data_IF_369329880597
#
_entry.id   IF_369329880597
#
_cell.length_a   1.000
_cell.length_b   1.000
_cell.length_c   1.000
_cell.angle_alpha   90.00
_cell.angle_beta   90.00
_cell.angle_gamma   90.00
#
_symmetry.space_group_name_H-M   'P 1'
#
loop_
_entity.id
_entity.type
_entity.pdbx_description
1 polymer ?
#
# COMPACT_ATOMS: atom_id res chain seq x y z
N UNK A 1 -15.05 -20.45 -17.70
CA UNK A 1 -13.32 -20.83 -17.68
C UNK A 1 -12.88 -20.27 -16.36
N UNK A 2 -11.84 -21.31 -16.38
CA UNK A 2 -11.31 -21.35 -15.30
C UNK A 2 -10.28 -20.95 -15.17
N UNK A 3 -9.56 -20.17 -13.89
CA UNK A 3 -8.77 -19.23 -13.58
C UNK A 3 -6.87 -19.97 -13.02
N UNK A 4 -6.00 -19.47 -13.08
CA UNK A 4 -4.67 -20.56 -12.55
C UNK A 4 -4.53 -19.66 -11.12
N UNK A 5 -4.31 -20.32 -10.21
CA UNK A 5 -3.59 -20.43 -8.99
C UNK A 5 -1.95 -20.69 -8.62
N UNK A 6 -1.18 -19.34 -8.22
CA UNK A 6 -0.54 -20.05 -7.30
C UNK A 6 -0.10 -20.09 -6.13
N UNK A 7 -0.23 -21.40 -5.61
CA UNK A 7 -0.08 -21.19 -4.17
C UNK A 7 1.13 -20.99 -3.20
N UNK A 8 1.62 -20.07 -2.99
CA UNK A 8 2.59 -19.31 -1.99
C UNK A 8 2.80 -20.09 -0.91
N UNK A 9 1.62 -20.58 -0.03
CA UNK A 9 1.21 -20.43 1.38
C UNK A 9 3.04 -21.16 2.48
N UNK A 10 3.41 -21.93 1.83
CA UNK A 10 4.91 -22.36 2.10
C UNK A 10 6.08 -21.60 1.36
N UNK A 11 6.20 -20.81 0.55
CA UNK A 11 6.97 -20.24 -0.02
C UNK A 11 7.82 -18.90 0.43
N UNK A 12 8.77 -18.27 0.92
CA UNK A 12 9.22 -17.04 0.45
C UNK A 12 10.00 -16.71 -0.68
N UNK A 13 10.13 -15.43 -0.56
CA UNK A 13 10.29 -14.62 -1.74
C UNK A 13 11.42 -13.75 -1.29
N UNK A 14 12.28 -13.58 -2.03
CA UNK A 14 13.51 -12.68 -1.35
C UNK A 14 13.33 -11.18 -2.78
N UNK A 15 12.72 -10.00 -2.15
CA UNK A 15 12.68 -9.03 -3.16
C UNK A 15 14.48 -8.09 -3.19
N UNK A 16 14.86 -8.42 -4.67
CA UNK A 16 16.64 -8.06 -3.91
C UNK A 16 16.95 -6.58 -4.74
N UNK A 17 16.71 -5.42 -4.43
CA UNK A 17 15.63 -4.27 -5.01
C UNK A 17 17.60 -3.52 -5.45
N UNK A 18 18.63 -4.19 -4.94
CA UNK A 18 19.90 -3.37 -4.86
C UNK A 18 21.26 -4.26 -5.17
N UNK A 19 22.20 -3.67 -6.18
CA UNK A 19 23.31 -4.48 -6.14
C UNK A 19 24.30 -4.17 -5.33
N UNK A 20 23.57 -3.03 -4.49
CA UNK A 20 24.48 -2.45 -3.37
C UNK A 20 23.60 -2.29 -1.66
N UNK A 21 24.05 -3.07 -0.94
CA UNK A 21 23.21 -2.93 0.27
C UNK A 21 23.09 -1.41 0.86
N UNK A 22 24.24 -0.50 0.57
CA UNK A 22 24.15 0.72 1.08
C UNK A 22 24.82 1.93 0.15
N UNK A 23 23.60 2.02 -1.20
CA UNK A 23 23.34 3.02 -1.89
C UNK A 23 24.41 4.13 -1.51
N UNK A 24 25.22 5.16 -1.93
CA UNK A 24 25.71 6.12 -1.48
C UNK A 24 25.26 7.10 -3.01
N UNK A 25 25.95 8.55 -2.82
CA UNK A 25 25.26 9.24 -4.28
C UNK A 25 26.25 9.05 -5.46
N UNK A 26 27.54 8.28 -5.00
CA UNK A 26 28.69 8.06 -5.70
C UNK A 26 28.64 6.43 -6.57
N UNK A 27 28.07 5.59 -5.50
CA UNK A 27 27.22 4.51 -5.87
C UNK A 27 26.01 3.83 -5.71
N UNK A 28 25.44 4.16 -6.77
CA UNK A 28 23.44 3.71 -6.99
C UNK A 28 23.47 2.16 -6.47
N UNK A 29 22.10 1.95 -6.53
CA UNK A 29 21.80 0.53 -6.02
C UNK A 29 22.07 -0.10 -7.62
N UNK A 30 22.33 0.01 -8.84
CA UNK A 30 22.69 -0.66 -9.36
C UNK A 30 24.32 -0.74 -9.96
N UNK A 31 25.37 -0.51 -9.30
CA UNK A 31 26.33 -0.08 -8.90
C UNK A 31 26.95 -1.46 -7.43
N UNK A 32 27.17 -2.94 -7.39
CA UNK A 32 28.08 -3.73 -7.03
C UNK A 32 27.59 -5.41 -7.87
N UNK A 33 27.70 -6.05 -6.88
CA UNK A 33 28.21 -7.44 -7.35
C UNK A 33 26.96 -8.28 -6.52
N UNK A 34 26.07 -7.61 -5.11
CA UNK A 34 24.63 -8.40 -5.10
C UNK A 34 23.80 -9.07 -6.44
N UNK A 35 23.40 -9.95 -6.13
CA UNK A 35 22.42 -10.76 -7.11
C UNK A 35 21.18 -9.72 -6.93
N UNK A 36 20.96 -9.59 -7.65
CA UNK A 36 19.23 -8.30 -8.01
C UNK A 36 17.87 -9.28 -8.08
N UNK A 37 16.78 -8.61 -8.01
CA UNK A 37 15.11 -9.72 -8.28
C UNK A 37 14.15 -8.09 -7.58
N UNK A 38 14.40 -7.66 -9.30
CA UNK A 38 13.71 -5.99 -8.60
C UNK A 38 12.08 -6.40 -8.77
N UNK A 39 11.54 -7.72 -9.48
CA UNK A 39 10.31 -8.26 -10.04
C UNK A 39 10.27 -9.69 -9.65
N UNK A 40 10.27 -10.18 -8.15
CA UNK A 40 10.41 -12.05 -8.27
C UNK A 40 9.26 -12.32 -7.96
N UNK A 41 8.25 -11.87 -8.33
CA UNK A 41 6.30 -12.35 -9.38
C UNK A 41 6.05 -11.48 -10.45
N UNK A 42 6.28 -11.90 -11.50
CA UNK A 42 5.95 -10.64 -12.44
C UNK A 42 4.91 -12.00 -13.30
N UNK A 43 3.27 -11.80 -13.20
CA UNK A 43 2.84 -12.41 -14.06
C UNK A 43 2.01 -11.89 -15.01
N UNK A 44 2.53 -12.45 -16.31
CA UNK A 44 2.48 -11.46 -18.02
C UNK A 44 1.44 -12.34 -18.71
N UNK A 45 0.51 -11.40 -19.25
CA UNK A 45 -0.71 -12.00 -20.28
C UNK A 45 -1.65 -13.49 -19.75
N UNK A 46 -1.66 -13.01 -18.43
CA UNK A 46 -2.90 -13.97 -17.84
C UNK A 46 -3.90 -13.79 -17.55
N UNK A 47 -5.09 -13.82 -18.00
CA UNK A 47 -6.47 -13.55 -17.11
C UNK A 47 -6.44 -14.38 -15.92
N UNK A 48 -7.17 -14.04 -14.71
CA UNK A 48 -7.86 -14.63 -13.68
C UNK A 48 -6.55 -15.36 -12.93
N UNK A 49 -5.20 -15.40 -12.85
CA UNK A 49 -4.24 -15.49 -11.78
C UNK A 49 -4.37 -15.54 -10.35
N UNK A 50 -4.45 -15.81 -9.69
CA UNK A 50 -4.23 -16.19 -8.33
C UNK A 50 -3.40 -16.01 -7.68
N UNK A 51 -2.05 -15.48 -6.83
CA UNK A 51 -1.95 -16.04 -5.39
C UNK A 51 -2.24 -16.12 -4.41
N UNK A 52 -1.86 -16.88 -3.66
CA UNK A 52 -2.69 -17.51 -2.44
C UNK A 52 -1.36 -17.36 -1.58
N UNK A 53 -1.78 -16.74 -0.13
CA UNK A 53 -0.23 -16.88 0.56
C UNK A 53 1.29 -16.22 0.18
N UNK A 54 2.40 -16.33 1.24
CA UNK A 54 3.45 -16.13 0.41
C UNK A 54 4.06 -15.02 1.13
N UNK A 55 5.42 -15.50 1.93
CA UNK A 55 6.36 -14.09 2.58
C UNK A 55 7.18 -13.36 1.27
N UNK A 56 6.78 -12.08 1.52
CA UNK A 56 7.80 -11.16 0.56
C UNK A 56 9.19 -10.26 1.36
N UNK A 57 10.10 -10.89 1.56
CA UNK A 57 11.00 -10.04 2.42
C UNK A 57 11.68 -9.05 1.46
N UNK A 58 11.57 -8.08 1.43
CA UNK A 58 12.73 -7.12 0.78
C UNK A 58 13.40 -6.41 1.59
N UNK A 59 14.71 -6.16 1.19
CA UNK A 59 15.50 -5.59 1.41
C UNK A 59 16.16 -4.05 0.96
N UNK A 60 14.93 -3.34 0.81
CA UNK A 60 15.15 -2.07 0.84
C UNK A 60 15.34 -1.24 1.81
N UNK A 61 16.51 -0.16 1.94
CA UNK A 61 16.91 0.39 3.29
C UNK A 61 15.89 0.96 3.06
N UNK A 62 16.10 1.21 4.79
CA UNK A 62 14.17 1.66 5.58
C UNK A 62 15.05 3.12 5.77
N UNK A 63 16.15 3.54 6.16
CA UNK A 63 16.56 4.48 6.65
C UNK A 63 17.43 5.59 5.86
N UNK A 64 18.51 5.24 4.71
CA UNK A 64 19.11 5.79 3.72
C UNK A 64 18.17 6.93 2.73
N UNK A 65 18.98 8.02 2.02
CA UNK A 65 17.77 8.59 1.30
C UNK A 65 17.55 8.25 0.09
N UNK A 66 16.31 8.96 -0.48
CA UNK A 66 15.67 8.29 -1.70
C UNK A 66 16.31 8.71 -2.82
N UNK A 67 16.91 9.64 -3.18
CA UNK A 67 17.71 9.54 -4.65
C UNK A 67 18.67 8.53 -4.79
N UNK A 68 19.63 8.68 -3.62
CA UNK A 68 20.22 7.62 -3.44
C UNK A 68 20.43 6.00 -3.83
N UNK A 69 18.71 5.86 -2.52
CA UNK A 69 18.72 4.27 -2.51
C UNK A 69 17.63 3.79 -3.79
N UNK A 70 16.65 4.64 -4.31
CA UNK A 70 15.72 4.27 -5.09
C UNK A 70 15.91 3.67 -6.66
N UNK A 71 15.96 2.48 -6.68
CA UNK A 71 15.64 1.05 -8.11
C UNK A 71 14.32 1.02 -8.15
N UNK A 72 13.73 1.11 -9.25
CA UNK A 72 12.47 0.57 -9.42
C UNK A 72 12.18 -0.59 -9.04
N UNK A 73 11.42 -1.03 -8.40
CA UNK A 73 11.14 -2.50 -8.40
C UNK A 73 9.51 -2.83 -7.57
N UNK A 74 8.92 -4.04 -7.92
CA UNK A 74 7.41 -4.11 -6.89
C UNK A 74 7.87 -5.73 -6.56
N UNK A 75 6.74 -5.82 -6.03
CA UNK A 75 7.20 -7.45 -5.06
C UNK A 75 6.21 -8.40 -6.11
N UNK A 76 5.11 -8.15 -6.16
CA UNK A 76 4.30 -8.51 -7.35
C UNK A 76 3.79 -7.51 -8.58
N UNK A 77 3.75 -8.20 -9.48
CA UNK A 77 3.39 -7.28 -11.08
C UNK A 77 2.04 -8.09 -11.62
N UNK A 78 1.13 -7.63 -12.13
CA UNK A 78 0.10 -7.91 -13.03
C UNK A 78 0.62 -7.28 -14.32
N UNK A 79 0.97 -7.96 -15.40
CA UNK A 79 1.18 -6.55 -16.79
C UNK A 79 0.38 -7.25 -17.65
N UNK A 80 -0.71 -6.97 -18.49
CA UNK A 80 -1.41 -7.48 -19.32
C UNK A 80 -1.93 -8.84 -18.77
N UNK A 81 -2.05 -8.69 -17.55
CA UNK A 81 -3.32 -10.13 -16.51
C UNK A 81 -3.95 -9.26 -15.80
N UNK A 82 -5.22 -9.21 -16.64
CA UNK A 82 -6.47 -9.16 -16.00
C UNK A 82 -7.06 -9.55 -14.85
N UNK A 83 -7.79 -9.41 -13.96
CA UNK A 83 -8.57 -9.89 -13.20
C UNK A 83 -8.14 -10.68 -12.22
N UNK A 84 -6.32 -10.27 -11.53
CA UNK A 84 -5.65 -10.56 -10.95
C UNK A 84 -6.08 -11.21 -9.71
N UNK A 85 -5.38 -12.05 -8.81
CA UNK A 85 -5.84 -11.94 -7.41
C UNK A 85 -4.70 -12.10 -6.05
N UNK A 86 -4.58 -11.19 -5.41
CA UNK A 86 -3.37 -11.39 -4.44
C UNK A 86 -4.28 -11.89 -2.93
N UNK A 87 -4.06 -13.10 -2.56
CA UNK A 87 -4.74 -13.12 -1.34
C UNK A 87 -3.96 -13.55 -0.59
N UNK A 88 -3.86 -12.91 1.03
CA UNK A 88 -3.27 -13.75 1.78
C UNK A 88 -1.87 -13.26 1.90
N UNK A 89 -0.79 -12.49 1.20
CA UNK A 89 0.23 -12.30 1.40
C UNK A 89 0.48 -11.63 2.52
N UNK A 90 2.24 -11.91 2.55
CA UNK A 90 3.14 -10.89 4.09
C UNK A 90 4.27 -10.24 3.27
N UNK A 91 4.27 -8.77 2.99
CA UNK A 91 5.29 -8.25 2.15
C UNK A 91 5.65 -7.21 3.02
N UNK A 92 6.94 -7.22 3.88
CA UNK A 92 7.77 -6.22 4.14
C UNK A 92 8.93 -5.61 3.61
N UNK A 93 8.96 -4.43 3.53
CA UNK A 93 10.32 -3.44 3.43
C UNK A 93 10.30 -3.44 1.79
N UNK A 94 9.23 -3.47 1.08
CA UNK A 94 9.22 -2.92 -0.03
C UNK A 94 9.73 -1.42 -1.00
N UNK A 95 10.11 -1.12 -2.59
CA UNK A 95 9.35 0.25 -2.53
C UNK A 95 8.13 -0.02 -3.08
N UNK A 96 7.47 -0.37 -4.18
CA UNK A 96 6.04 -1.25 -4.36
C UNK A 96 5.66 -2.17 -3.87
N UNK A 97 4.52 -2.59 -3.46
CA UNK A 97 4.48 -3.87 -3.19
C UNK A 97 3.25 -4.23 -4.19
N UNK A 98 2.57 -4.11 -4.12
CA UNK A 98 1.83 -4.63 -5.83
C UNK A 98 1.37 -3.72 -6.69
N UNK A 99 1.60 -4.07 -7.88
CA UNK A 99 1.39 -2.94 -9.25
C UNK A 99 0.54 -3.60 -10.29
N UNK A 100 -0.22 -3.25 -10.30
CA UNK A 100 -1.42 -3.28 -11.92
C UNK A 100 -0.49 -2.50 -12.74
N UNK A 101 0.12 -2.77 -13.77
CA UNK A 101 0.35 -2.31 -15.53
C UNK A 101 -0.60 -2.26 -16.29
N UNK A 102 0.05 -1.81 -17.19
CA UNK A 102 -0.88 -1.69 -18.17
C UNK A 102 -1.84 -2.99 -19.04
N UNK A 103 -2.78 -2.79 -18.46
CA UNK A 103 -3.89 -3.88 -19.16
C UNK A 103 -4.13 -4.89 -18.49
N UNK A 104 -4.11 -4.97 -17.11
CA UNK A 104 -4.42 -5.79 -16.13
C UNK A 104 -5.43 -4.73 -14.96
N UNK A 105 -6.80 -4.25 -15.84
CA UNK A 105 -7.74 -4.14 -14.88
C UNK A 105 -8.68 -5.22 -13.77
N UNK A 106 -9.17 -5.05 -12.87
CA UNK A 106 -10.25 -5.77 -11.81
C UNK A 106 -9.18 -6.68 -11.29
N UNK A 107 -7.84 -5.97 -10.66
CA UNK A 107 -6.78 -6.81 -9.54
C UNK A 107 -7.76 -6.47 -8.54
N UNK A 108 -7.84 -7.75 -7.82
CA UNK A 108 -8.12 -7.78 -6.10
C UNK A 108 -7.05 -8.07 -5.33
N UNK A 109 -6.94 -7.45 -3.92
CA UNK A 109 -5.77 -7.34 -3.25
C UNK A 109 -7.08 -7.58 -1.94
N UNK A 110 -6.29 -8.62 -1.59
CA UNK A 110 -7.64 -9.36 -0.14
C UNK A 110 -6.48 -9.70 1.13
N UNK A 111 -7.09 -9.30 2.73
CA UNK A 111 -6.56 -10.47 3.41
C UNK A 111 -4.80 -10.51 3.92
N UNK A 112 -4.47 -9.36 3.34
CA UNK A 112 -3.27 -9.25 3.00
C UNK A 112 -2.65 -8.76 4.08
N UNK A 113 -0.96 -8.50 4.24
CA UNK A 113 -0.63 -7.15 5.13
C UNK A 113 0.77 -6.89 4.34
N UNK A 114 0.91 -5.60 4.44
CA UNK A 114 2.05 -4.70 3.64
C UNK A 114 2.53 -3.88 4.55
N UNK A 115 3.64 -3.91 4.83
CA UNK A 115 4.70 -3.21 5.94
C UNK A 115 5.46 -2.65 5.13
N UNK A 116 6.60 -1.00 5.94
CA UNK A 116 7.49 -0.55 5.41
C UNK A 116 7.71 -0.63 3.81
N UNK A 117 6.75 -0.18 2.78
CA UNK A 117 6.63 0.29 1.73
C UNK A 117 7.19 1.89 1.37
N UNK A 118 8.34 2.03 0.84
CA UNK A 118 8.92 2.82 0.79
C UNK A 118 8.66 3.51 -0.17
N UNK A 119 8.06 3.50 -1.32
CA UNK A 119 6.96 4.47 -2.29
C UNK A 119 5.40 4.04 -2.33
N UNK A 120 4.85 3.47 -2.71
CA UNK A 120 3.44 2.35 -3.37
C UNK A 120 2.87 1.52 -2.71
N UNK A 121 2.15 1.46 -1.62
CA UNK A 121 1.81 0.32 -1.54
C UNK A 121 1.05 -0.72 -2.37
N UNK A 122 0.45 0.29 -3.19
CA UNK A 122 -0.30 0.04 -4.24
C UNK A 122 0.33 0.52 -5.68
N UNK A 123 0.75 0.11 -6.68
CA UNK A 123 0.87 0.88 -7.74
C UNK A 123 0.13 0.69 -9.03
N UNK A 124 -0.74 1.76 -9.34
CA UNK A 124 -1.30 1.81 -10.69
C UNK A 124 -1.48 3.13 -11.44
N UNK A 125 0.01 3.14 -11.71
CA UNK A 125 0.15 4.36 -13.10
C UNK A 125 -0.71 4.14 -14.08
N UNK A 126 -1.28 2.94 -13.96
CA UNK A 126 -2.26 2.92 -15.64
C UNK A 126 -3.73 2.62 -15.57
N UNK A 127 -3.95 3.99 -14.48
CA UNK A 127 -5.37 3.77 -14.11
C UNK A 127 -6.63 2.64 -14.65
N UNK A 128 -6.01 1.36 -13.94
CA UNK A 128 -6.80 -0.24 -13.94
C UNK A 128 -7.56 0.03 -13.27
N UNK A 129 -9.07 0.05 -13.39
CA UNK A 129 -9.93 -0.62 -11.99
C UNK A 129 -9.25 -1.88 -11.09
N UNK A 130 -9.71 -1.68 -9.65
CA UNK A 130 -9.20 -2.77 -8.70
C UNK A 130 -9.71 -2.37 -7.51
N UNK A 131 -9.64 -3.59 -6.74
CA UNK A 131 -10.46 -3.62 -5.25
C UNK A 131 -9.45 -4.06 -4.49
N UNK A 132 -9.06 -2.99 -3.11
CA UNK A 132 -8.10 -3.77 -2.00
C UNK A 132 -9.22 -3.80 -0.86
N UNK A 133 -9.40 -4.80 -0.18
CA UNK A 133 -10.17 -4.92 0.80
C UNK A 133 -9.22 -6.03 1.82
N UNK A 134 -10.11 -5.61 2.99
CA UNK A 134 -9.40 -6.29 4.28
C UNK A 134 -8.21 -6.51 4.20
N UNK A 135 -7.32 -5.39 3.97
CA UNK A 135 -5.48 -5.21 4.06
C UNK A 135 -5.39 -4.59 4.87
N UNK A 136 -4.16 -4.84 5.59
CA UNK A 136 -3.20 -3.98 6.93
C UNK A 136 -2.00 -3.24 5.71
N UNK A 137 -1.82 -2.06 5.95
CA UNK A 137 -1.09 -1.62 4.97
C UNK A 137 0.05 -0.66 5.90
N UNK A 138 0.88 -1.04 6.50
CA UNK A 138 1.21 -0.54 8.05
C UNK A 138 3.02 0.31 7.83
N UNK A 139 2.67 1.27 7.55
CA UNK A 139 4.25 1.90 7.53
C UNK A 139 4.73 2.24 5.84
N UNK A 140 3.51 2.58 5.34
CA UNK A 140 3.64 3.31 4.01
C UNK A 140 4.44 4.40 3.56
N UNK A 141 5.17 4.85 2.36
CA UNK A 141 5.30 6.33 2.59
C UNK A 141 3.69 6.55 1.88
N UNK A 142 3.32 6.36 0.20
CA UNK A 142 2.46 6.18 -0.45
C UNK A 142 1.22 5.13 0.17
N UNK A 143 -0.25 5.44 -0.08
CA UNK A 143 -0.92 4.69 -0.25
C UNK A 143 -1.21 3.52 -1.75
N UNK A 144 -1.82 4.27 -2.49
CA UNK A 144 -2.02 3.84 -3.77
C UNK A 144 -1.47 4.79 -4.77
N UNK A 145 -1.15 4.95 -5.76
CA UNK A 145 -0.87 5.01 -7.19
C UNK A 145 -1.67 5.38 -8.29
N UNK A 146 -2.45 6.47 -8.46
CA UNK A 146 -2.93 6.22 -9.84
C UNK A 146 -2.99 7.55 -10.58
N UNK A 147 -1.74 7.49 -10.69
CA UNK A 147 -1.34 9.12 -11.29
C UNK A 147 -0.25 8.48 -12.54
N UNK A 148 -0.72 8.60 -14.05
CA UNK A 148 -0.05 8.44 -14.88
C UNK A 148 1.22 9.85 -14.99
N UNK A 149 2.18 8.72 -15.54
CA UNK A 149 3.33 10.07 -16.22
C UNK A 149 2.97 10.99 -16.69
N UNK A 150 3.32 12.33 -16.21
CA UNK A 150 3.20 13.36 -17.14
C UNK A 150 3.20 13.08 -18.90
N UNK A 151 3.75 12.65 -19.69
CA UNK A 151 3.70 11.98 -21.01
C UNK A 151 3.39 10.64 -21.43
N UNK A 152 2.56 10.08 -20.43
CA UNK A 152 1.75 8.83 -20.86
C UNK A 152 0.79 9.17 -21.71
N UNK A 153 0.55 8.65 -22.67
CA UNK A 153 -0.38 8.48 -23.48
C UNK A 153 -1.92 7.90 -22.72
N UNK A 154 -1.66 7.61 -21.60
CA UNK A 154 -3.23 7.15 -20.65
C UNK A 154 -4.36 8.18 -20.67
N UNK A 155 -5.96 7.85 -21.23
CA UNK A 155 -6.20 8.48 -21.27
C UNK A 155 -7.47 8.88 -19.94
N UNK A 156 -8.35 9.67 -19.99
CA UNK A 156 -9.23 9.72 -18.99
C UNK A 156 -9.88 8.70 -18.38
N UNK A 157 -9.10 8.43 -17.13
CA UNK A 157 -10.02 7.28 -16.24
C UNK A 157 -11.22 7.41 -14.85
N UNK A 158 -11.89 8.89 -15.15
CA UNK A 158 -12.11 9.49 -14.59
C UNK A 158 -13.76 8.85 -13.89
N UNK A 159 -14.28 8.28 -14.95
CA UNK A 159 -15.54 7.35 -14.77
C UNK A 159 -14.83 5.77 -14.54
N UNK A 160 -13.78 5.39 -13.90
CA UNK A 160 -13.50 4.12 -13.34
C UNK A 160 -13.67 4.32 -11.92
N UNK A 161 -13.66 2.98 -11.29
CA UNK A 161 -13.79 3.31 -10.01
C UNK A 161 -12.38 2.23 -9.41
N UNK A 162 -11.63 2.91 -8.44
CA UNK A 162 -10.96 2.11 -7.23
C UNK A 162 -11.74 2.10 -5.61
N UNK A 163 -11.80 1.26 -5.32
CA UNK A 163 -12.36 0.53 -4.13
C UNK A 163 -11.53 -0.35 -2.93
N UNK A 164 -12.26 0.51 -2.37
CA UNK A 164 -11.13 0.26 -0.75
C UNK A 164 -11.89 0.42 0.29
N UNK A 165 -12.03 -1.26 0.79
CA UNK A 165 -13.23 -2.05 2.08
C UNK A 165 -12.54 -2.73 2.84
N UNK A 166 -12.44 -1.78 4.57
CA UNK A 166 -11.87 -2.76 5.42
C UNK A 166 -10.19 -2.18 5.51
N UNK A 167 -9.91 -1.49 4.47
CA UNK A 167 -8.27 -1.21 4.61
C UNK A 167 -8.03 -0.30 6.00
N UNK A 168 -7.18 -0.85 6.14
CA UNK A 168 -6.36 -0.38 7.37
C UNK A 168 -4.90 0.15 6.56
N UNK A 169 -4.75 1.74 6.34
CA UNK A 169 -3.17 1.95 5.84
C UNK A 169 -2.90 3.39 6.79
N UNK A 170 -1.37 3.01 7.46
CA UNK A 170 -0.84 3.81 7.98
C UNK A 170 0.22 4.47 7.08
N UNK A 171 0.34 5.24 6.73
CA UNK A 171 1.52 6.30 6.34
C UNK A 171 2.08 6.93 7.39
N UNK A 172 3.62 6.44 7.00
CA UNK A 172 4.94 6.68 7.49
C UNK A 172 5.70 7.68 6.85
N UNK A 173 6.60 8.97 7.45
CA UNK A 173 7.52 9.36 6.48
C UNK A 173 8.85 8.84 6.68
N UNK A 174 9.62 9.00 5.22
CA UNK A 174 10.55 8.78 4.90
C UNK A 174 11.52 9.71 4.27
N UNK A 175 12.85 9.57 4.63
CA UNK A 175 13.85 10.13 3.86
C UNK A 175 13.45 10.37 2.47
N UNK A 176 13.25 11.44 2.03
CA UNK A 176 13.11 11.91 0.59
C UNK A 176 13.43 13.25 0.35
N UNK A 177 14.33 13.27 -0.87
CA UNK A 177 15.27 13.99 -0.87
C UNK A 177 15.78 14.65 -0.22
N UNK A 178 15.48 16.38 0.20
CA UNK A 178 16.14 16.96 1.55
C UNK A 178 14.90 17.17 1.77
N UNK A 179 14.99 15.94 3.14
CA UNK A 179 14.26 16.21 4.38
C UNK A 179 13.48 15.07 4.41
N UNK A 180 12.05 15.01 5.35
CA UNK A 180 11.04 14.18 5.51
C UNK A 180 10.30 14.09 4.63
N UNK A 181 9.12 13.01 4.13
CA UNK A 181 8.34 13.54 3.37
C UNK A 181 7.69 12.04 3.51
N UNK A 182 5.93 12.22 3.61
CA UNK A 182 4.77 11.24 3.94
C UNK A 182 4.45 11.46 2.42
N UNK A 183 3.28 10.46 1.88
CA UNK A 183 2.28 10.53 0.54
C UNK A 183 0.85 11.02 1.34
N UNK A 184 -0.14 10.44 0.46
CA UNK A 184 -1.36 10.64 0.70
C UNK A 184 -1.85 9.56 1.13
N UNK A 185 -3.36 9.18 0.81
CA UNK A 185 -4.45 8.25 0.76
C UNK A 185 -4.15 7.62 -0.70
N UNK A 186 -4.05 8.37 -1.73
CA UNK A 186 -3.74 8.41 -3.24
C UNK A 186 -2.63 9.66 -3.57
N UNK A 187 -1.54 8.96 -4.46
CA UNK A 187 -1.24 9.69 -5.72
C UNK A 187 -1.77 9.54 -6.43
N UNK A 188 -3.01 10.99 -7.09
CA UNK A 188 -3.89 10.98 -8.37
C UNK A 188 -3.98 12.34 -8.93
N UNK A 189 -4.05 12.65 -10.14
CA UNK A 189 -4.59 13.55 -10.28
C UNK A 189 -6.17 13.48 -11.52
N UNK A 190 -6.35 14.45 -12.15
CA UNK A 190 -7.55 14.79 -12.83
C UNK A 190 -8.21 13.95 -13.40
N UNK A 191 -7.19 12.88 -14.24
CA UNK A 191 -7.39 11.90 -15.15
C UNK A 191 -7.90 10.15 -14.42
N UNK A 192 -7.36 10.14 -12.83
CA UNK A 192 -7.25 9.09 -12.25
C UNK A 192 -8.79 8.60 -12.03
N UNK A 193 -9.07 7.43 -11.96
CA UNK A 193 -10.40 6.54 -11.59
C UNK A 193 -10.79 7.44 -9.81
N UNK A 194 -12.11 7.24 -9.59
CA UNK A 194 -12.46 7.97 -8.44
C UNK A 194 -12.74 6.97 -7.28
N UNK A 195 -12.78 7.36 -5.78
CA UNK A 195 -12.80 5.89 -5.30
C UNK A 195 -13.64 5.96 -4.44
N UNK A 196 -14.41 4.92 -3.96
CA UNK A 196 -15.06 3.75 -3.13
C UNK A 196 -14.70 3.48 -1.91
N UNK A 197 -14.79 4.28 -1.16
CA UNK A 197 -13.76 3.94 0.62
C UNK A 197 -14.44 3.66 1.46
N UNK A 198 -14.77 2.52 2.64
CA UNK A 198 -16.10 2.48 3.01
C UNK A 198 -15.31 1.16 4.39
N UNK A 199 -15.88 0.97 5.51
CA UNK A 199 -15.01 0.83 6.68
C UNK A 199 -13.79 1.10 7.25
N UNK A 200 -12.91 1.95 6.63
CA UNK A 200 -11.65 1.97 6.51
C UNK A 200 -10.74 2.98 7.22
N UNK A 201 -9.51 2.74 7.35
CA UNK A 201 -8.89 3.35 8.70
C UNK A 201 -7.82 4.06 7.68
N UNK A 202 -7.31 5.38 7.85
CA UNK A 202 -6.31 5.97 7.39
C UNK A 202 -5.61 7.07 8.15
N UNK A 203 -4.61 6.15 8.78
CA UNK A 203 -3.34 6.48 9.82
C UNK A 203 -2.28 7.64 9.07
N UNK A 204 -1.57 8.61 9.76
CA UNK A 204 -1.19 9.20 9.14
C UNK A 204 0.29 9.68 10.74
N UNK A 205 1.25 8.54 10.53
CA UNK A 205 2.40 9.14 11.52
C UNK A 205 3.28 10.20 11.21
N UNK A 206 3.52 11.20 11.24
CA UNK A 206 3.74 12.67 11.12
C UNK A 206 4.75 12.82 12.37
N UNK A 207 5.85 13.37 12.36
CA UNK A 207 7.24 12.98 12.57
C UNK A 207 7.21 14.85 12.42
N UNK A 208 7.00 15.49 11.65
CA UNK A 208 7.98 16.63 11.39
C UNK A 208 7.92 17.08 9.88
N UNK A 209 7.75 16.20 8.93
CA UNK A 209 8.36 16.47 7.89
C UNK A 209 7.12 17.09 6.64
N UNK A 210 7.12 16.67 5.21
CA UNK A 210 6.58 17.49 4.39
C UNK A 210 5.31 16.32 3.65
N UNK A 211 4.43 17.01 3.39
CA UNK A 211 3.50 16.00 1.97
C UNK A 211 3.76 17.00 0.91
N UNK A 212 2.30 16.03 0.01
CA UNK A 212 1.98 16.59 -1.17
C UNK A 212 0.82 16.94 -1.25
N UNK A 213 0.60 18.57 -0.73
CA UNK A 213 -1.08 18.99 -0.86
C UNK A 213 -1.79 18.65 -1.86
N UNK A 214 -1.69 18.65 -2.90
CA UNK A 214 -2.21 17.71 -4.08
C UNK A 214 -2.62 17.02 -3.98
N UNK A 215 -2.07 16.08 -3.83
CA UNK A 215 -2.32 14.39 -3.69
C UNK A 215 -3.74 13.77 -2.56
N UNK A 216 -3.52 15.02 -1.22
CA UNK A 216 -4.58 15.06 -0.72
C UNK A 216 -5.54 15.44 -0.88
N UNK A 217 -5.66 16.27 -1.49
CA UNK A 217 -6.84 17.34 -2.12
C UNK A 217 -7.67 16.06 -3.32
N UNK A 218 -6.76 15.64 -4.30
CA UNK A 218 -7.55 15.13 -5.46
C UNK A 218 -7.75 13.31 -4.77
N UNK A 219 -7.24 12.93 -3.69
CA UNK A 219 -8.03 11.72 -3.04
C UNK A 219 -9.31 12.24 -2.30
N UNK A 220 -9.57 13.21 -1.79
CA UNK A 220 -10.61 13.59 -1.22
C UNK A 220 -11.85 14.29 -2.15
N UNK A 221 -11.40 14.65 -3.32
CA UNK A 221 -12.54 15.47 -4.64
C UNK A 221 -12.86 14.12 -5.44
N UNK A 222 -12.13 13.47 -5.16
CA UNK A 222 -12.22 12.12 -6.08
C UNK A 222 -12.97 10.86 -5.70
N UNK A 223 -13.60 10.90 -4.31
CA UNK A 223 -14.38 9.87 -3.54
C UNK A 223 -15.95 10.02 -4.39
N UNK A 224 -16.14 9.00 -4.76
CA UNK A 224 -17.36 8.51 -5.39
C UNK A 224 -18.65 7.97 -4.06
N UNK A 225 -18.13 7.35 -3.44
CA UNK A 225 -19.10 6.95 -2.16
C UNK A 225 -17.70 6.96 -0.79
N UNK A 226 -18.29 7.01 -0.11
CA UNK A 226 -17.21 7.23 1.42
C UNK A 226 -18.17 7.15 2.76
N UNK A 227 -18.39 5.94 3.69
CA UNK A 227 -18.79 5.66 4.85
C UNK A 227 -17.98 4.78 5.77
N UNK A 228 -18.59 5.33 7.15
CA UNK A 228 -17.75 4.25 8.32
C UNK A 228 -16.16 4.66 8.31
N UNK A 229 -15.52 5.50 7.80
CA UNK A 229 -14.11 5.61 7.93
C UNK A 229 -13.22 6.46 9.37
N UNK A 230 -12.33 6.41 9.32
CA UNK A 230 -11.42 6.81 10.18
C UNK A 230 -10.22 7.63 9.92
N UNK A 231 -10.57 8.93 9.61
CA UNK A 231 -8.88 9.75 9.58
C UNK A 231 -8.02 9.09 11.12
N UNK A 232 -6.70 9.17 10.68
CA UNK A 232 -6.14 9.06 12.61
C UNK A 232 -4.87 9.86 12.15
N UNK A 233 -4.78 11.35 12.98
CA UNK A 233 -3.54 11.84 13.24
C UNK A 233 -2.76 11.06 14.38
N UNK A 234 -1.75 10.44 14.30
CA UNK A 234 -0.95 9.74 15.38
C UNK A 234 -0.24 10.58 15.71
N UNK A 235 -0.01 11.78 15.61
CA UNK A 235 1.09 12.73 16.30
C UNK A 235 0.23 13.76 17.33
N UNK A 236 0.97 14.15 18.16
CA UNK A 236 0.32 15.25 18.82
C UNK A 236 0.66 17.05 18.21
N UNK A 237 1.16 17.11 17.23
CA UNK A 237 1.42 18.22 16.86
C UNK A 237 0.04 18.35 15.75
N UNK A 238 0.05 19.71 15.76
CA UNK A 238 -1.21 20.07 14.45
C UNK A 238 -0.49 19.14 13.48
N UNK A 239 -1.97 19.23 12.85
CA UNK A 239 -2.02 18.67 11.42
C UNK A 239 -1.69 20.58 10.37
N UNK A 240 -0.73 19.96 9.88
CA UNK A 240 -0.50 21.04 8.97
C UNK A 240 -1.36 21.29 7.77
N UNK A 241 -1.53 22.92 7.44
CA UNK A 241 -2.34 23.19 6.37
C UNK A 241 -2.51 22.27 5.03
N UNK A 242 -1.06 22.35 4.52
CA UNK A 242 -0.59 21.09 3.57
C UNK A 242 -1.41 19.58 3.53
N UNK A 243 -1.83 19.37 4.55
CA UNK A 243 -2.96 18.33 4.85
C UNK A 243 -4.47 18.66 4.72
N UNK A 244 -4.85 18.76 3.77
CA UNK A 244 -6.35 18.98 3.75
C UNK A 244 -6.68 17.94 4.96
N UNK A 245 -7.83 18.51 5.46
CA UNK A 245 -9.03 17.86 6.63
C UNK A 245 -9.68 16.70 5.70
N UNK A 246 -10.15 15.96 6.29
CA UNK A 246 -10.73 14.30 5.73
C UNK A 246 -12.29 14.99 5.37
N UNK A 247 -12.98 14.69 4.50
CA UNK A 247 -14.37 14.99 4.20
C UNK A 247 -15.47 14.12 5.67
N UNK A 248 -16.60 14.82 5.89
CA UNK A 248 -17.10 14.44 7.25
C UNK A 248 -17.71 12.87 7.45
N UNK A 249 -17.61 11.91 6.10
CA UNK A 249 -17.44 10.64 5.81
C UNK A 249 -16.27 9.52 6.47
N UNK A 250 -15.21 10.50 7.08
CA UNK A 250 -14.15 9.90 7.81
C UNK A 250 -14.41 10.94 9.16
N UNK A 251 -14.37 9.89 10.35
CA UNK A 251 -14.26 10.70 11.80
C UNK A 251 -12.38 10.73 12.22
N UNK A 252 -12.26 11.96 12.34
CA UNK A 252 -10.99 12.64 12.80
C UNK A 252 -10.98 12.07 14.07
N UNK A 253 -9.68 11.45 14.73
CA UNK A 253 -9.18 10.97 15.69
C UNK A 253 -8.05 11.92 15.70
N UNK A 254 -7.15 12.64 16.90
CA UNK A 254 -5.73 13.42 17.14
C UNK A 254 -4.84 12.30 18.04
N UNK A 255 -3.57 12.79 18.05
CA UNK A 255 -2.74 12.32 19.35
C UNK A 255 -3.15 10.96 19.93
N UNK A 256 -3.02 10.81 21.19
CA UNK A 256 -3.24 9.45 22.32
C UNK A 256 -4.68 8.67 21.49
N UNK A 257 -5.59 9.30 20.86
CA UNK A 257 -6.91 8.88 21.00
C UNK A 257 -6.85 8.41 19.35
N UNK A 258 -5.81 8.44 18.44
CA UNK A 258 -5.71 7.87 16.97
C UNK A 258 -4.86 6.80 17.81
N UNK A 259 -3.50 7.13 18.12
CA UNK A 259 -3.22 6.26 18.18
C UNK A 259 -3.56 4.90 18.95
N UNK A 260 -4.48 5.09 19.91
CA UNK A 260 -5.42 4.09 20.85
C UNK A 260 -6.18 3.20 19.24
N UNK A 261 -6.87 3.95 18.66
CA UNK A 261 -7.78 3.49 17.81
C UNK A 261 -7.15 2.56 16.42
N UNK A 262 -5.63 3.14 16.05
CA UNK A 262 -4.94 2.76 15.52
C UNK A 262 -4.26 1.34 15.80
N UNK A 263 -3.82 1.45 17.06
CA UNK A 263 -3.59 -0.17 18.06
C UNK A 263 -4.14 -1.21 18.15
N UNK A 264 -5.56 -0.42 18.42
CA UNK A 264 -7.31 -1.62 17.85
C UNK A 264 -7.35 -2.28 17.03
N UNK A 265 -7.74 -1.64 16.14
CA UNK A 265 -7.68 -1.70 14.85
C UNK A 265 -6.96 -3.07 14.08
N UNK A 266 -5.56 -2.09 14.34
CA UNK A 266 -4.47 -2.83 13.61
C UNK A 266 -4.49 -4.60 14.49
N UNK A 267 -4.61 -4.43 16.12
CA UNK A 267 -4.39 -5.73 16.95
C UNK A 267 -6.09 -6.80 16.40
N UNK A 268 -6.99 -6.16 16.20
CA UNK A 268 -8.05 -6.41 15.85
C UNK A 268 -7.65 -7.55 14.10
N UNK A 269 -7.11 -6.84 13.41
CA UNK A 269 -7.28 -7.42 11.79
C UNK A 269 -5.90 -8.45 12.23
N UNK A 270 -4.73 -8.31 13.01
CA UNK A 270 -4.20 -9.08 12.99
C UNK A 270 -4.68 -10.33 13.72
N UNK A 271 -6.07 -10.75 14.82
CA UNK A 271 -6.48 -11.41 15.58
C UNK A 271 -7.61 -12.28 14.26
N UNK A 272 -8.29 -11.47 13.75
CA UNK A 272 -8.98 -12.03 12.88
C UNK A 272 -8.11 -12.83 11.22
N UNK A 273 -7.04 -12.64 11.10
CA UNK A 273 -6.44 -13.32 10.31
C UNK A 273 -5.02 -13.79 10.39
N UNK A 274 -5.57 -15.32 11.52
CA UNK A 274 -4.79 -16.44 12.23
C UNK A 274 -3.82 -16.98 10.94
N UNK A 275 -4.45 -17.29 9.96
CA UNK A 275 -3.89 -18.04 8.61
C UNK A 275 -2.54 -17.38 7.84
N UNK A 276 -2.53 -16.36 8.14
CA UNK A 276 -1.44 -15.24 7.61
C UNK A 276 -0.19 -15.90 7.98
N UNK A 277 0.68 -15.62 7.30
CA UNK A 277 2.31 -16.31 6.99
C UNK A 277 2.70 -15.20 8.21
N UNK A 278 3.48 -15.27 8.72
CA UNK A 278 3.95 -14.02 9.79
C UNK A 278 5.53 -14.03 9.85
N UNK A 279 6.12 -12.63 9.87
CA UNK A 279 7.61 -12.52 10.46
C UNK A 279 7.93 -13.11 11.60
N UNK A 280 8.83 -13.53 12.22
CA UNK A 280 9.28 -13.95 13.64
C UNK A 280 8.77 -12.75 14.36
N UNK A 281 9.20 -11.55 13.92
CA UNK A 281 9.02 -10.12 14.94
C UNK A 281 7.64 -9.94 14.54
N UNK A 282 6.42 -10.50 13.56
CA UNK A 282 5.27 -9.86 13.76
C UNK A 282 4.50 -10.58 14.87
N UNK A 283 3.62 -9.49 15.70
CA UNK A 283 2.57 -9.91 16.60
C UNK A 283 1.85 -11.22 16.34
N UNK A 284 1.53 -12.12 17.26
CA UNK A 284 0.89 -13.50 17.45
C UNK A 284 -0.34 -12.56 17.21
N UNK A 285 -1.26 -13.63 16.62
CA UNK A 285 -3.19 -13.61 16.17
C UNK A 285 -3.12 -14.35 17.71
N UNK A 286 -4.38 -13.64 18.23
CA UNK A 286 -5.49 -14.51 18.78
C UNK A 286 -6.66 -14.49 18.37
N UNK A 287 -7.15 -15.33 17.82
CA UNK A 287 -8.61 -15.60 16.99
C UNK A 287 -9.50 -15.42 18.24
N UNK A 288 -9.75 -15.79 19.18
CA UNK A 288 -10.49 -15.69 19.89
C UNK A 288 -10.92 -14.28 20.53
N UNK A 289 -9.89 -12.92 20.31
CA UNK A 289 -10.12 -11.92 20.27
C UNK A 289 -10.51 -11.12 18.73
N UNK A 290 -11.07 -11.22 17.92
CA UNK A 290 -11.51 -11.16 16.50
C UNK A 290 -12.89 -10.87 17.26
N UNK A 291 -12.69 -9.00 16.36
CA UNK A 291 -13.99 -8.62 16.63
C UNK A 291 -14.99 -8.11 14.99
N UNK A 292 -15.21 -9.04 14.55
CA UNK A 292 -15.49 -8.83 13.25
C UNK A 292 -15.97 -7.74 12.77
N UNK A 293 -17.08 -7.27 13.84
CA UNK A 293 -18.14 -6.23 13.49
C UNK A 293 -17.29 -4.77 13.46
N UNK A 294 -16.01 -4.48 13.91
CA UNK A 294 -15.30 -3.51 14.18
C UNK A 294 -13.71 -3.30 13.14
N UNK A 295 -13.37 -2.21 12.93
CA UNK A 295 -12.04 -2.00 11.96
C UNK A 295 -11.24 -3.09 12.22
N UNK A 296 -11.11 -3.42 11.10
CA UNK A 296 -9.97 -4.31 11.29
C UNK A 296 -10.40 -6.38 11.38
N UNK A 297 -11.95 -6.31 11.50
CA UNK A 297 -12.35 -7.39 11.73
C UNK A 297 -13.46 -7.70 10.48
N UNK A 298 -13.30 -6.88 9.14
CA UNK A 298 -14.00 -6.87 7.97
C UNK A 298 -14.64 -8.48 7.84
N UNK A 299 -16.35 -8.72 8.05
CA UNK A 299 -17.20 -9.00 7.70
C UNK A 299 -17.45 -8.65 6.16
N UNK A 300 -17.72 -9.60 5.14
CA UNK A 300 -18.11 -9.81 4.01
C UNK A 300 -19.56 -9.01 4.12
#
# INVERSE_FOLDING_TARGET
>A
MSGSALDARRATFTVANSRNPKPTADQDCDQGILPVNRYPLLIEQQDRTAIVGGLFLSRVPQSSEWRVTYCNSSVITFEGAPNGVVDGVRITGAWDAVRASRGSPGLLIENSWISNARDDAVENDFLQTMTIRDTLIDGAFQGISVKPRKDSDMGDASNQMVTLSGVLLRLQEYSYKEGRRFGALAKSDQRAPRFWVTNSVVAVDYAGGSSYPQFWATSWSKLSGSSNNLFLWLSDAPIPDFVPLPPSSFRLLRGQAARDAWTRAKSNWINCHPKLTRLPTDPRSNPDACVPSSWGGFTN
#
